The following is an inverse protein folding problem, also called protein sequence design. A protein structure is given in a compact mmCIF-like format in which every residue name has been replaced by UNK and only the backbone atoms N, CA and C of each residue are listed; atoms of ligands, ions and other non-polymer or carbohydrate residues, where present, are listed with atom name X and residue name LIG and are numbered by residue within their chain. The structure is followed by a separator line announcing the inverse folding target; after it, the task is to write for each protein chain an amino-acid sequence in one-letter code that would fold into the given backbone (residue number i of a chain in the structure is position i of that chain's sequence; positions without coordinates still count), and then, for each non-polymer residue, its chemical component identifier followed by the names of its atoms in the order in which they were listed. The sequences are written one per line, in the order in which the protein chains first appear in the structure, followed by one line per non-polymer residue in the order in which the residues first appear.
data_IF_186386389015
#
_entry.id   IF_186386389015
#
_cell.length_a   1.000
_cell.length_b   1.000
_cell.length_c   1.000
_cell.angle_alpha   90.00
_cell.angle_beta   90.00
_cell.angle_gamma   90.00
#
_symmetry.space_group_name_H-M   'P 1'
#
loop_
_entity.id
_entity.type
_entity.pdbx_description
1 polymer ?
#
# COMPACT_ATOMS: atom_id res chain seq x y z
N UNK A 1 -22.72 -27.93 -57.51
CA UNK A 1 -21.95 -27.95 -56.25
C UNK A 1 -20.88 -26.69 -55.43
N UNK A 2 -21.86 -25.63 -55.25
CA UNK A 2 -20.67 -24.32 -54.77
C UNK A 2 -21.44 -23.47 -53.82
N UNK A 3 -23.10 -24.01 -53.89
CA UNK A 3 -23.52 -22.76 -52.54
C UNK A 3 -23.34 -23.67 -51.48
N UNK A 4 -23.27 -24.86 -51.46
CA UNK A 4 -22.89 -25.47 -49.76
C UNK A 4 -21.34 -24.97 -49.12
N UNK A 5 -20.50 -24.73 -50.17
CA UNK A 5 -19.21 -24.14 -49.13
C UNK A 5 -19.17 -22.80 -48.35
N UNK A 6 -20.09 -21.66 -48.90
CA UNK A 6 -20.40 -20.64 -48.71
C UNK A 6 -21.13 -20.00 -47.45
N UNK A 7 -22.17 -21.70 -47.44
CA UNK A 7 -22.70 -21.23 -45.79
C UNK A 7 -22.08 -21.70 -45.12
N UNK A 8 -21.11 -22.88 -45.33
CA UNK A 8 -20.27 -23.15 -43.79
C UNK A 8 -19.44 -22.34 -43.06
N UNK A 9 -18.46 -21.40 -44.48
CA UNK A 9 -17.43 -20.35 -43.89
C UNK A 9 -18.45 -19.23 -43.09
N UNK A 10 -19.58 -19.12 -43.66
CA UNK A 10 -20.55 -17.90 -42.87
C UNK A 10 -21.19 -18.60 -41.37
N UNK A 11 -20.25 -19.69 -41.14
CA UNK A 11 -21.26 -20.45 -39.88
C UNK A 11 -19.65 -20.34 -38.73
N UNK A 12 -18.76 -20.45 -39.64
CA UNK A 12 -17.49 -20.58 -39.39
C UNK A 12 -16.93 -19.16 -38.54
N UNK A 13 -17.29 -18.15 -39.56
CA UNK A 13 -17.00 -17.03 -39.04
C UNK A 13 -18.08 -16.15 -38.11
N UNK A 14 -19.34 -16.44 -38.23
CA UNK A 14 -20.05 -16.09 -36.83
C UNK A 14 -19.76 -16.80 -35.83
N UNK A 15 -19.26 -18.04 -35.89
CA UNK A 15 -18.81 -18.83 -34.43
C UNK A 15 -17.79 -18.25 -33.93
N UNK A 16 -16.46 -18.02 -34.70
CA UNK A 16 -15.06 -17.55 -34.22
C UNK A 16 -15.04 -15.32 -33.70
N UNK A 17 -16.25 -15.11 -34.50
CA UNK A 17 -16.72 -13.81 -34.01
C UNK A 17 -17.27 -13.55 -32.79
N UNK A 18 -18.44 -14.66 -32.79
CA UNK A 18 -18.91 -14.78 -31.08
C UNK A 18 -18.19 -15.14 -29.87
N UNK A 19 -16.99 -16.21 -30.38
CA UNK A 19 -16.02 -16.24 -29.39
C UNK A 19 -15.16 -15.13 -29.04
N UNK A 20 -15.00 -14.91 -29.99
CA UNK A 20 -13.73 -13.33 -29.79
C UNK A 20 -14.78 -12.58 -29.16
N UNK A 21 -15.58 -12.31 -29.36
CA UNK A 21 -16.80 -11.25 -28.16
C UNK A 21 -16.56 -11.69 -26.93
N UNK A 22 -17.33 -13.04 -26.82
CA UNK A 22 -16.99 -13.52 -25.89
C UNK A 22 -15.46 -13.73 -24.92
N UNK A 23 -14.70 -13.79 -25.29
CA UNK A 23 -13.55 -13.50 -24.94
C UNK A 23 -12.84 -12.33 -24.42
N UNK A 24 -13.47 -11.27 -24.81
CA UNK A 24 -13.36 -9.73 -24.59
C UNK A 24 -14.48 -9.36 -23.77
N UNK A 25 -15.13 -9.97 -23.23
CA UNK A 25 -16.14 -9.88 -22.37
C UNK A 25 -15.37 -10.45 -20.55
N UNK A 26 -14.35 -11.52 -21.08
CA UNK A 26 -14.00 -12.60 -20.03
C UNK A 26 -12.33 -11.67 -19.52
N UNK A 27 -12.27 -10.67 -20.32
CA UNK A 27 -10.66 -9.65 -19.57
C UNK A 27 -11.34 -9.56 -18.23
N UNK A 28 -10.17 -9.97 -16.83
CA UNK A 28 -10.52 -9.23 -16.21
C UNK A 28 -9.78 -7.98 -16.08
N UNK A 29 -10.90 -7.54 -15.33
CA UNK A 29 -10.70 -5.59 -15.01
C UNK A 29 -9.60 -5.66 -14.21
N UNK A 30 -8.52 -4.91 -15.02
CA UNK A 30 -7.47 -4.54 -13.84
C UNK A 30 -8.13 -3.92 -12.45
N UNK A 31 -7.45 -4.94 -11.46
CA UNK A 31 -8.24 -3.97 -9.87
C UNK A 31 -7.51 -3.03 -9.44
N UNK A 32 -7.11 -2.56 -9.97
CA UNK A 32 -5.67 -1.64 -10.22
C UNK A 32 -6.78 -0.12 -10.06
N UNK A 33 -7.70 -0.12 -10.97
CA UNK A 33 -8.90 0.83 -11.59
C UNK A 33 -9.49 1.55 -9.91
N UNK A 34 -9.83 0.26 -9.19
CA UNK A 34 -10.86 0.54 -8.13
C UNK A 34 -9.89 1.70 -7.49
N UNK A 35 -8.72 2.13 -7.21
CA UNK A 35 -8.07 2.55 -6.49
C UNK A 35 -7.61 3.65 -6.88
N UNK A 36 -7.50 4.22 -8.40
CA UNK A 36 -7.45 5.49 -9.25
C UNK A 36 -8.56 6.51 -9.68
N UNK A 37 -8.40 7.61 -8.83
CA UNK A 37 -9.53 8.67 -9.86
C UNK A 37 -9.52 8.51 -11.37
N UNK A 38 -10.87 9.25 -11.30
CA UNK A 38 -11.37 8.48 -12.86
C UNK A 38 -10.52 9.65 -14.04
N UNK A 39 -10.80 9.41 -15.05
CA UNK A 39 -9.69 9.77 -16.43
C UNK A 39 -10.25 11.19 -15.86
N UNK A 40 -8.81 11.69 -15.85
CA UNK A 40 -8.68 13.63 -16.23
C UNK A 40 -8.82 14.25 -14.41
N UNK A 41 -9.54 13.60 -13.54
CA UNK A 41 -9.61 14.11 -12.07
C UNK A 41 -8.65 13.84 -11.20
N UNK A 42 -8.31 14.15 -10.46
CA UNK A 42 -7.46 13.87 -9.00
C UNK A 42 -7.92 14.15 -7.49
N UNK A 43 -7.75 12.89 -6.80
CA UNK A 43 -8.73 12.88 -5.51
C UNK A 43 -7.97 13.90 -4.73
N UNK A 44 -8.93 14.67 -3.96
CA UNK A 44 -8.61 15.56 -3.16
C UNK A 44 -8.62 15.15 -1.89
N UNK A 45 -7.51 15.56 -1.18
CA UNK A 45 -7.48 14.95 0.45
C UNK A 45 -7.21 15.85 1.33
N UNK A 46 -7.65 14.92 2.72
CA UNK A 46 -6.73 16.06 3.97
C UNK A 46 -6.38 15.33 5.26
N UNK A 47 -5.57 15.88 5.85
CA UNK A 47 -5.00 15.34 7.16
C UNK A 47 -6.16 15.12 7.72
N UNK A 48 -6.28 13.99 8.72
CA UNK A 48 -7.44 13.45 9.97
C UNK A 48 -6.64 14.15 10.74
N UNK A 49 -7.44 15.21 11.97
CA UNK A 49 -7.18 15.70 13.30
C UNK A 49 -7.61 14.82 14.25
N UNK A 50 -8.09 13.33 14.03
CA UNK A 50 -9.05 13.04 14.99
C UNK A 50 -10.21 13.14 15.25
N UNK A 51 -11.11 14.33 14.17
CA UNK A 51 -12.33 14.76 14.52
C UNK A 51 -13.19 14.93 13.44
N UNK A 52 -14.13 14.24 13.17
CA UNK A 52 -14.90 14.34 11.69
C UNK A 52 -15.56 15.64 11.83
N UNK A 53 -15.66 16.31 12.89
CA UNK A 53 -15.78 17.94 12.84
C UNK A 53 -15.48 18.79 12.22
N UNK A 54 -14.15 18.59 12.26
CA UNK A 54 -13.14 19.36 11.37
C UNK A 54 -12.66 18.88 10.10
N UNK A 55 -12.87 18.02 9.53
CA UNK A 55 -12.98 17.73 8.24
C UNK A 55 -14.62 17.77 7.49
N UNK A 56 -15.53 17.97 8.33
CA UNK A 56 -17.19 18.45 7.81
C UNK A 56 -16.99 20.26 7.76
N UNK A 57 -16.26 21.07 8.57
CA UNK A 57 -15.68 22.23 8.82
C UNK A 57 -15.04 22.68 7.59
N UNK A 58 -14.09 21.88 7.06
CA UNK A 58 -13.52 22.23 5.88
C UNK A 58 -13.66 21.76 4.74
N UNK A 59 -14.45 20.75 4.61
CA UNK A 59 -15.23 20.61 3.33
C UNK A 59 -16.63 21.29 2.89
N UNK A 60 -17.16 22.25 4.24
CA UNK A 60 -17.69 23.05 3.84
C UNK A 60 -17.08 24.47 3.84
N UNK A 61 -16.27 24.92 4.45
CA UNK A 61 -15.53 26.00 3.89
C UNK A 61 -15.24 26.00 2.26
N UNK A 62 -14.50 24.81 1.92
CA UNK A 62 -13.55 25.10 0.42
C UNK A 62 -15.15 24.47 -0.57
N UNK A 63 -15.97 24.28 -0.12
CA UNK A 63 -17.04 24.12 -0.68
C UNK A 63 -17.31 22.38 -1.66
N UNK A 64 -15.90 21.92 -1.16
CA UNK A 64 -15.90 20.55 -1.48
C UNK A 64 -15.69 19.09 -0.96
N UNK A 65 -16.49 18.40 -0.66
CA UNK A 65 -15.94 16.91 -0.11
C UNK A 65 -14.38 16.63 -0.47
N UNK A 66 -13.80 16.09 -0.07
CA UNK A 66 -12.34 15.82 0.50
C UNK A 66 -12.77 13.93 0.31
N UNK A 67 -12.12 13.54 -0.99
CA UNK A 67 -12.03 11.92 -1.06
C UNK A 67 -11.13 11.39 -0.21
N UNK A 68 -9.92 11.82 0.13
CA UNK A 68 -9.13 11.20 0.80
C UNK A 68 -9.61 11.69 2.13
N UNK A 69 -8.80 10.76 2.89
CA UNK A 69 -8.60 11.58 4.33
C UNK A 69 -7.33 10.75 5.13
N UNK A 70 -6.23 11.55 5.40
CA UNK A 70 -5.03 11.14 5.46
C UNK A 70 -4.59 10.98 7.45
N UNK A 71 -4.42 9.37 8.20
CA UNK A 71 -4.52 9.05 9.46
C UNK A 71 -2.88 9.07 9.21
N UNK A 72 -2.09 9.32 10.57
CA UNK A 72 -0.94 8.70 11.22
C UNK A 72 -0.53 8.00 12.22
N UNK A 73 -0.61 6.51 12.01
CA UNK A 73 -0.46 6.24 13.44
C UNK A 73 0.78 5.51 13.11
N UNK A 74 1.57 5.30 14.85
CA UNK A 74 2.64 4.43 14.74
C UNK A 74 2.78 2.98 14.49
N UNK A 75 3.52 2.29 14.32
CA UNK A 75 3.74 0.80 14.17
C UNK A 75 2.94 -0.21 14.91
N UNK A 76 2.04 -1.18 14.46
CA UNK A 76 1.04 -1.78 15.73
C UNK A 76 -0.01 -1.23 16.13
N UNK A 77 -0.19 0.30 15.62
CA UNK A 77 -1.57 0.91 16.11
C UNK A 77 -2.79 -0.17 16.12
N UNK A 78 -4.00 0.10 16.51
CA UNK A 78 -5.22 -0.03 16.25
C UNK A 78 -6.04 0.67 15.41
N UNK A 79 -7.12 0.14 14.51
CA UNK A 79 -8.16 1.38 14.29
C UNK A 79 -9.20 1.58 14.48
N UNK A 80 -9.68 1.05 16.00
CA UNK A 80 -10.19 1.23 16.70
C UNK A 80 -11.30 2.51 16.73
N UNK A 81 -10.30 3.90 16.99
CA UNK A 81 -10.79 5.15 16.89
C UNK A 81 -10.72 5.56 15.34
N UNK A 82 -10.18 4.99 14.26
CA UNK A 82 -10.04 5.64 12.90
C UNK A 82 -11.04 5.52 12.09
N UNK A 83 -11.24 3.66 11.95
CA UNK A 83 -12.59 2.91 10.98
C UNK A 83 -13.87 3.77 11.63
N UNK A 84 -14.37 4.14 12.39
CA UNK A 84 -15.26 4.13 12.82
C UNK A 84 -15.60 5.98 11.73
N UNK A 85 -14.43 7.20 12.22
CA UNK A 85 -14.50 7.92 11.75
C UNK A 85 -14.01 8.14 9.81
N UNK A 86 -13.24 7.43 9.69
CA UNK A 86 -13.00 6.77 8.23
C UNK A 86 -14.71 6.56 7.23
N UNK A 87 -15.38 5.51 8.10
CA UNK A 87 -16.85 5.25 7.24
C UNK A 87 -17.76 6.21 7.56
N UNK A 88 -17.64 7.15 8.86
CA UNK A 88 -18.70 8.01 9.20
C UNK A 88 -18.61 9.15 7.60
N UNK A 89 -17.48 9.42 7.74
CA UNK A 89 -16.90 10.47 6.61
C UNK A 89 -16.80 10.19 4.81
N UNK A 90 -17.11 9.10 4.65
CA UNK A 90 -17.20 8.69 3.50
C UNK A 90 -15.97 9.37 2.43
N UNK A 91 -14.58 8.95 3.07
CA UNK A 91 -13.53 9.32 2.74
C UNK A 91 -12.73 8.35 2.52
N UNK A 92 -12.04 7.73 1.55
CA UNK A 92 -11.11 6.97 1.17
C UNK A 92 -9.63 6.75 2.19
N UNK A 93 -9.46 5.96 3.13
CA UNK A 93 -8.98 5.92 4.28
C UNK A 93 -7.13 6.28 3.72
N UNK A 94 -6.25 6.55 3.91
CA UNK A 94 -4.56 6.91 3.84
C UNK A 94 -3.91 6.58 5.23
N UNK A 95 -3.36 5.82 5.11
CA UNK A 95 -2.89 5.34 6.64
C UNK A 95 -1.59 5.53 5.97
N UNK A 96 -0.87 6.50 6.98
CA UNK A 96 0.70 6.86 7.17
C UNK A 96 1.10 5.83 8.40
N UNK A 97 2.00 5.27 8.02
CA UNK A 97 2.70 3.92 8.74
C UNK A 97 4.14 4.63 9.62
N UNK A 98 4.51 5.04 11.28
CA UNK A 98 5.80 5.29 11.28
C UNK A 98 6.25 4.33 12.45
N UNK A 99 7.04 4.75 12.43
CA UNK A 99 8.70 4.03 13.44
C UNK A 99 8.17 5.05 15.04
N UNK A 100 7.90 5.93 14.67
CA UNK A 100 7.78 6.83 16.20
C UNK A 100 6.32 6.33 16.88
N UNK A 101 6.08 5.82 18.36
CA UNK A 101 5.25 6.08 19.08
C UNK A 101 5.05 7.82 19.29
N UNK A 102 3.46 7.66 20.08
CA UNK A 102 3.35 8.75 20.24
C UNK A 102 4.00 9.46 21.62
N UNK A 103 4.69 8.44 22.87
CA UNK A 103 5.40 8.58 23.58
C UNK A 103 7.12 9.29 23.05
N UNK A 104 7.11 9.66 21.67
CA UNK A 104 8.38 10.02 20.82
C UNK A 104 9.62 9.01 20.38
N UNK A 105 9.14 7.22 21.21
CA UNK A 105 10.33 6.27 21.24
C UNK A 105 9.55 5.98 19.72
N UNK A 106 11.45 5.29 19.33
CA UNK A 106 11.58 4.04 18.38
C UNK A 106 10.68 2.81 18.36
N UNK A 107 9.75 2.49 17.87
CA UNK A 107 9.50 1.09 17.93
C UNK A 107 9.74 -0.20 17.03
N UNK A 108 10.50 0.43 16.45
CA UNK A 108 10.78 -0.54 14.81
C UNK A 108 11.61 -0.33 14.05
N UNK A 109 12.70 -0.67 14.25
CA UNK A 109 13.50 -0.08 12.41
C UNK A 109 13.47 -0.42 11.19
N UNK A 110 13.71 0.22 10.39
CA UNK A 110 13.50 -0.31 9.10
C UNK A 110 14.39 -1.78 8.59
N UNK A 111 15.34 -1.87 9.23
CA UNK A 111 16.38 -3.86 9.30
C UNK A 111 15.09 -4.69 10.03
N UNK A 112 14.01 -4.37 11.26
CA UNK A 112 13.73 -5.22 11.62
C UNK A 112 12.13 -5.49 11.44
N UNK A 113 11.74 -4.60 10.11
CA UNK A 113 10.65 -4.85 9.23
C UNK A 113 10.73 -5.41 8.44
N UNK A 114 12.00 -5.40 7.62
CA UNK A 114 12.74 -6.12 6.31
C UNK A 114 12.91 -7.68 7.36
N UNK A 115 13.64 -8.00 8.06
CA UNK A 115 13.58 -9.35 8.83
C UNK A 115 12.32 -9.72 9.39
N UNK A 116 11.10 -8.88 9.44
CA UNK A 116 9.46 -9.95 9.94
C UNK A 116 9.24 -9.18 10.56
N UNK A 117 9.79 -8.43 12.00
CA UNK A 117 9.55 -8.14 13.27
C UNK A 117 8.24 -7.46 12.56
N UNK A 118 7.14 -7.38 13.69
CA UNK A 118 5.88 -6.77 12.61
C UNK A 118 5.00 -7.08 11.78
N UNK A 119 5.38 -8.54 11.23
CA UNK A 119 4.23 -9.20 10.27
C UNK A 119 2.57 -9.38 10.85
N UNK A 120 2.82 -9.41 12.27
CA UNK A 120 1.08 -9.54 12.69
C UNK A 120 0.05 -8.24 12.26
N UNK A 121 0.98 -7.18 12.39
CA UNK A 121 0.51 -5.79 12.01
C UNK A 121 -0.01 -6.43 10.65
N UNK A 122 0.97 -6.34 9.28
CA UNK A 122 0.98 -6.01 8.52
C UNK A 122 -0.63 -7.19 7.96
N UNK A 123 -0.37 -8.23 8.52
CA UNK A 123 -1.33 -8.87 8.17
C UNK A 123 -2.46 -8.79 8.90
N UNK A 124 -2.83 -7.88 10.10
CA UNK A 124 -4.05 -7.20 10.77
C UNK A 124 -4.72 -6.36 9.31
N UNK A 125 -3.62 -5.31 9.32
CA UNK A 125 -3.65 -4.39 7.89
C UNK A 125 -4.59 -5.03 6.49
N UNK A 126 -3.73 -6.20 6.21
CA UNK A 126 -4.35 -7.50 5.34
C UNK A 126 -5.69 -7.71 5.34
N UNK A 127 -6.18 -8.32 6.44
CA UNK A 127 -7.29 -8.88 6.78
C UNK A 127 -8.41 -8.27 7.36
N UNK A 128 -8.24 -6.90 7.59
CA UNK A 128 -9.14 -5.73 8.20
C UNK A 128 -9.84 -5.50 6.47
N UNK A 129 -8.41 -5.14 5.79
CA UNK A 129 -8.83 -4.39 4.71
C UNK A 129 -10.07 -5.30 3.67
N UNK A 130 -9.19 -6.64 3.53
CA UNK A 130 -9.79 -7.25 2.88
C UNK A 130 -11.56 -7.42 3.45
N UNK A 131 -11.54 -7.99 4.85
CA UNK A 131 -13.11 -8.38 5.42
C UNK A 131 -14.03 -6.96 5.07
N UNK A 132 -13.50 -6.11 5.13
CA UNK A 132 -14.32 -4.42 5.00
C UNK A 132 -14.56 -4.47 3.84
N UNK A 133 -13.49 -4.63 2.97
CA UNK A 133 -14.07 -4.27 1.38
C UNK A 133 -13.16 -2.41 1.78
N UNK A 134 -12.53 -2.67 2.39
CA UNK A 134 -11.89 -1.27 2.76
C UNK A 134 -10.72 -0.78 1.38
N UNK A 135 -11.10 0.24 0.71
CA UNK A 135 -9.92 0.79 -0.41
C UNK A 135 -8.99 2.15 -0.12
N UNK A 136 -8.21 1.18 0.63
CA UNK A 136 -6.94 2.03 1.16
C UNK A 136 -5.79 2.25 0.69
N UNK A 137 -5.37 3.46 0.70
CA UNK A 137 -3.87 4.01 0.62
C UNK A 137 -2.78 3.60 2.31
N UNK A 138 -1.95 2.92 1.66
CA UNK A 138 -0.78 2.94 2.58
C UNK A 138 0.31 3.84 2.40
N UNK A 139 0.55 4.70 3.19
CA UNK A 139 1.45 5.29 2.74
C UNK A 139 2.54 4.91 4.16
N UNK A 140 2.85 3.66 3.85
CA UNK A 140 4.18 3.33 4.56
C UNK A 140 5.78 3.81 4.81
N UNK A 141 6.37 4.70 6.45
CA UNK A 141 7.51 5.12 6.29
C UNK A 141 7.47 6.02 4.80
N UNK A 142 6.45 7.47 5.39
CA UNK A 142 6.57 8.12 4.34
C UNK A 142 7.86 9.48 4.51
N UNK A 143 8.18 10.23 3.78
CA UNK A 143 9.18 10.92 3.88
C UNK A 143 10.29 10.42 4.30
N UNK A 144 10.83 9.28 4.12
CA UNK A 144 11.88 8.39 4.37
C UNK A 144 13.38 9.28 4.35
N UNK A 145 13.03 10.66 3.58
CA UNK A 145 14.68 11.49 3.35
C UNK A 145 14.31 12.69 3.79
N UNK A 146 13.28 12.88 5.18
CA UNK A 146 13.21 13.44 6.18
C UNK A 146 14.16 13.02 7.50
N UNK A 147 15.03 14.15 7.45
CA UNK A 147 15.85 13.38 9.09
C UNK A 147 14.98 13.02 10.10
N UNK A 148 14.06 14.13 10.62
CA UNK A 148 13.46 13.88 11.95
C UNK A 148 12.69 12.30 11.93
N UNK A 149 12.34 11.34 10.70
CA UNK A 149 11.68 10.42 10.45
C UNK A 149 13.30 9.53 11.02
N UNK A 150 12.42 8.76 11.95
CA UNK A 150 13.92 7.43 12.23
C UNK A 150 13.43 6.55 11.56
N UNK A 151 13.15 5.86 10.73
CA UNK A 151 13.49 5.39 9.14
C UNK A 151 14.01 5.98 8.36
N UNK A 152 14.80 7.41 8.59
CA UNK A 152 15.95 8.12 7.91
C UNK A 152 17.24 7.41 7.24
N UNK A 153 17.93 7.18 6.44
CA UNK A 153 18.85 6.64 6.19
C UNK A 153 20.21 7.70 6.18
N UNK A 154 19.77 9.24 6.54
CA UNK A 154 20.67 10.32 7.31
C UNK A 154 20.37 10.52 8.25
N UNK A 155 21.12 11.43 8.92
CA UNK A 155 20.94 12.14 10.18
C UNK A 155 20.22 13.67 9.67
N UNK A 156 20.41 14.78 10.84
CA UNK A 156 19.83 16.16 10.75
C UNK A 156 21.41 16.80 9.98
N UNK A 157 22.41 16.37 10.25
CA UNK A 157 23.57 16.55 9.75
C UNK A 157 24.02 16.27 8.47
N UNK A 158 23.30 15.54 7.87
CA UNK A 158 23.36 14.98 6.91
C UNK A 158 24.54 13.84 6.24
N UNK A 159 24.87 12.89 7.48
CA UNK A 159 25.19 11.79 7.35
C UNK A 159 24.60 10.63 7.37
N UNK A 160 25.65 9.69 6.95
CA UNK A 160 24.63 8.53 6.50
C UNK A 160 24.57 7.59 7.71
N UNK A 161 23.44 6.93 8.20
CA UNK A 161 23.73 6.43 9.40
C UNK A 161 23.71 4.63 9.18
N UNK A 162 23.97 4.40 8.14
CA UNK A 162 23.94 3.18 7.79
C UNK A 162 23.32 2.04 8.90
N UNK A 163 23.81 1.08 9.02
CA UNK A 163 23.32 -0.42 10.39
C UNK A 163 22.09 -0.15 10.03
N UNK A 164 21.23 -0.33 10.61
CA UNK A 164 20.06 -0.39 10.64
C UNK A 164 19.18 0.37 10.02
N UNK A 165 19.02 1.30 9.67
CA UNK A 165 18.31 2.57 9.04
C UNK A 165 19.15 2.62 6.96
N UNK A 166 20.14 1.62 7.01
CA UNK A 166 20.80 1.70 5.28
C UNK A 166 19.33 1.86 4.91
N UNK A 167 19.58 2.25 3.15
CA UNK A 167 18.80 2.10 2.00
C UNK A 167 18.21 1.20 1.52
N UNK A 168 19.74 0.23 1.64
CA UNK A 168 19.03 -1.09 1.47
C UNK A 168 17.99 -1.78 2.44
N UNK A 169 17.93 -1.47 3.84
CA UNK A 169 17.10 -2.24 4.81
C UNK A 169 15.91 -1.18 4.06
N UNK A 170 15.56 0.28 3.64
CA UNK A 170 14.26 0.96 4.11
C UNK A 170 13.83 0.26 2.61
N UNK A 171 14.68 -0.20 1.62
CA UNK A 171 13.58 -0.39 0.62
C UNK A 171 13.26 -1.93 0.89
N UNK A 172 13.88 -2.98 1.41
CA UNK A 172 13.28 -4.00 1.58
C UNK A 172 12.44 -4.01 2.86
N UNK A 173 12.42 -3.11 3.72
CA UNK A 173 10.85 -2.76 4.51
C UNK A 173 9.54 -2.82 4.11
N UNK A 174 9.81 -1.74 3.00
CA UNK A 174 8.76 -1.47 1.95
C UNK A 174 8.19 -2.59 0.76
N UNK A 175 9.26 -3.02 0.65
CA UNK A 175 8.62 -4.18 -0.50
C UNK A 175 7.99 -5.36 0.41
N UNK A 176 8.51 -5.64 1.40
CA UNK A 176 7.85 -6.29 2.87
C UNK A 176 6.63 -5.97 3.12
N UNK A 177 6.52 -4.70 3.26
CA UNK A 177 4.92 -4.39 3.52
C UNK A 177 3.75 -4.37 2.33
N UNK A 178 5.06 -4.15 1.36
CA UNK A 178 4.01 -4.49 -0.09
C UNK A 178 3.17 -5.80 -0.58
N UNK A 179 4.15 -7.06 0.18
CA UNK A 179 3.98 -8.16 -0.29
C UNK A 179 3.01 -8.11 0.79
N UNK A 180 2.82 -8.22 2.08
CA UNK A 180 2.04 -8.57 2.97
C UNK A 180 0.99 -7.86 3.26
N UNK A 181 0.69 -6.47 3.13
CA UNK A 181 -0.60 -5.96 2.68
C UNK A 181 -1.03 -6.40 1.77
N UNK A 182 -0.86 -6.34 0.70
CA UNK A 182 -1.73 -6.58 -0.90
C UNK A 182 -2.26 -8.13 -0.49
N UNK A 183 -1.77 -9.30 -0.34
CA UNK A 183 -2.27 -10.36 0.37
C UNK A 183 -2.35 -10.74 -1.56
N UNK A 184 -3.29 -11.33 -1.77
CA UNK A 184 -3.68 -12.59 -2.85
C UNK A 184 -3.41 -13.77 -2.98
N UNK A 185 -2.79 -14.19 -2.14
CA UNK A 185 -1.85 -15.74 -2.75
C UNK A 185 -1.97 -16.57 -1.33
N UNK A 186 -1.70 -18.06 -1.32
CA UNK A 186 -1.43 -18.91 -0.10
C UNK A 186 -0.10 -18.36 0.36
N UNK A 187 -0.01 -18.60 1.78
CA UNK A 187 1.31 -18.32 2.22
C UNK A 187 3.06 -18.55 1.97
N UNK A 188 2.43 -19.92 1.38
CA UNK A 188 3.72 -20.14 0.45
C UNK A 188 4.35 -19.63 -0.72
N UNK A 189 3.28 -19.36 -1.50
CA UNK A 189 3.64 -18.14 -2.99
C UNK A 189 4.43 -16.98 -2.30
N UNK A 190 3.18 -16.24 -1.16
CA UNK A 190 4.02 -15.25 -0.52
C UNK A 190 5.52 -15.15 0.06
N UNK A 191 5.73 -15.89 1.08
CA UNK A 191 6.91 -16.99 1.47
C UNK A 191 8.18 -16.97 0.28
N UNK A 192 7.58 -17.81 -0.96
CA UNK A 192 8.65 -17.90 -2.39
C UNK A 192 8.85 -16.44 -2.91
N UNK A 193 8.05 -15.48 -2.86
CA UNK A 193 8.37 -13.86 -2.88
C UNK A 193 9.61 -13.32 -2.20
N UNK A 194 9.12 -13.52 -1.43
CA UNK A 194 9.76 -13.11 -0.04
C UNK A 194 11.84 -13.11 -0.18
N UNK A 195 11.13 -14.85 -0.29
CA UNK A 195 12.65 -15.36 -0.24
C UNK A 195 13.50 -15.05 -1.64
N UNK A 196 13.00 -14.54 -3.07
CA UNK A 196 13.41 -14.33 -3.75
C UNK A 196 13.90 -12.79 -3.71
N UNK A 197 13.55 -11.67 -2.70
CA UNK A 197 14.23 -10.82 -2.29
C UNK A 197 15.13 -11.12 -1.35
N UNK A 198 15.83 -12.18 -0.97
CA UNK A 198 16.31 -12.76 0.49
C UNK A 198 16.01 -12.43 2.00
N UNK A 199 14.76 -12.30 1.94
CA UNK A 199 13.75 -11.90 3.07
C UNK A 199 13.56 -12.60 3.68
N UNK A 200 13.32 -13.20 5.04
CA UNK A 200 12.81 -14.28 5.08
C UNK A 200 11.58 -14.18 5.52
N UNK A 201 10.78 -15.42 5.47
CA UNK A 201 9.33 -16.42 5.30
C UNK A 201 8.43 -14.93 6.56
N UNK A 202 7.28 -15.14 6.12
CA UNK A 202 6.46 -14.60 7.10
C UNK A 202 6.63 -14.88 8.52
N UNK A 203 7.05 -13.66 9.71
CA UNK A 203 7.37 -14.37 10.86
C UNK A 203 5.98 -14.64 11.56
N UNK A 204 5.84 -15.35 12.58
CA UNK A 204 4.95 -15.82 13.23
C UNK A 204 5.50 -14.84 14.86
N UNK A 205 5.42 -13.52 14.93
CA UNK A 205 5.90 -12.63 15.70
C UNK A 205 4.91 -12.09 16.30
N UNK A 206 4.46 -11.52 17.70
CA UNK A 206 3.85 -10.84 18.42
C UNK A 206 2.49 -11.21 18.52
N UNK A 207 1.37 -11.00 18.40
CA UNK A 207 0.07 -11.49 19.30
C UNK A 207 -0.36 -12.55 18.15
N UNK A 208 -0.15 -12.79 16.85
CA UNK A 208 -0.61 -13.78 16.35
C UNK A 208 -0.43 -15.53 16.57
N UNK A 209 -1.55 -15.89 16.93
CA UNK A 209 -0.70 -17.49 17.73
C UNK A 209 -0.79 -18.24 16.61
N UNK A 210 -1.53 -17.94 15.23
CA UNK A 210 -1.44 -18.62 14.19
C UNK A 210 -1.24 -17.91 12.66
N UNK A 211 -0.39 -18.41 11.34
CA UNK A 211 -0.32 -17.28 10.34
C UNK A 211 -1.29 -18.03 9.57
N UNK A 212 -1.98 -17.38 8.70
CA UNK A 212 -3.31 -17.87 7.90
C UNK A 212 -2.84 -18.48 6.75
N UNK A 213 -3.34 -19.45 6.43
CA UNK A 213 -2.52 -20.48 5.03
C UNK A 213 -3.03 -19.59 3.90
N UNK A 214 -3.67 -18.26 4.13
CA UNK A 214 -3.70 -17.77 2.58
C UNK A 214 -4.05 -16.15 3.46
N UNK A 215 -3.31 -15.36 2.60
CA UNK A 215 -3.81 -13.78 2.78
C UNK A 215 -4.63 -13.72 1.60
N UNK A 216 -5.95 -12.54 1.76
CA UNK A 216 -6.83 -12.57 1.14
C UNK A 216 -6.52 -11.19 0.27
N UNK A 217 -6.79 -11.16 -1.24
CA UNK A 217 -6.20 -10.17 -2.03
C UNK A 217 -7.45 -8.38 -1.05
N UNK A 218 -6.48 -7.76 -0.82
CA UNK A 218 -6.84 -6.56 -0.35
C UNK A 218 -7.11 -5.17 -1.13
N UNK A 219 -8.09 -4.37 -1.40
CA UNK A 219 -8.21 -3.70 -1.96
C UNK A 219 -6.89 -2.33 -1.49
N UNK A 220 -5.58 -2.81 -1.72
CA UNK A 220 -4.87 -1.93 -0.82
C UNK A 220 -3.91 -1.46 -2.19
N UNK A 221 -3.67 0.23 -1.65
CA UNK A 221 -2.59 0.69 -2.97
C UNK A 221 -1.45 1.28 -2.18
N UNK A 222 0.02 1.18 -2.42
CA UNK A 222 1.28 2.03 -1.80
C UNK A 222 1.70 2.88 -2.23
N UNK A 223 1.75 3.71 -1.45
CA UNK A 223 2.31 5.41 -1.80
C UNK A 223 3.23 5.34 -0.92
N UNK A 224 4.23 5.21 -2.18
CA UNK A 224 5.91 5.53 -1.72
C UNK A 224 5.70 6.94 -2.03
N UNK A 225 6.64 8.24 -0.83
CA UNK A 225 6.23 9.58 -1.10
C UNK A 225 7.08 10.21 -0.19
N UNK A 226 8.76 10.08 -0.80
CA UNK A 226 9.58 11.11 -0.19
C UNK A 226 9.74 12.35 -0.27
N UNK A 227 10.13 13.54 0.20
CA UNK A 227 10.80 14.86 -0.15
C UNK A 227 11.02 15.26 -0.90
N UNK A 228 10.85 16.08 -1.96
CA UNK A 228 11.32 16.35 -2.94
C UNK A 228 13.00 16.21 -3.58
N UNK A 229 13.79 16.78 -2.25
CA UNK A 229 14.80 17.36 -2.24
C UNK A 229 15.92 16.14 -0.52
N UNK A 230 14.58 16.12 -0.08
CA UNK A 230 15.21 15.75 1.31
C UNK A 230 15.18 16.55 2.23
N UNK A 231 15.65 16.45 3.32
CA UNK A 231 15.71 17.60 4.74
C UNK A 231 16.75 16.87 5.46
N UNK A 232 18.01 16.88 5.77
CA UNK A 232 18.27 18.21 4.58
C UNK A 232 18.76 17.54 3.24
N UNK A 233 19.47 18.89 2.87
CA UNK A 233 19.25 18.26 1.53
C UNK A 233 21.00 18.38 0.95
N UNK A 234 21.43 16.85 0.78
CA UNK A 234 22.19 16.06 0.67
C UNK A 234 22.01 15.16 -0.50
N UNK A 235 23.40 15.53 -1.81
CA UNK A 235 22.63 13.80 -2.47
C UNK A 235 22.94 12.44 -1.95
N UNK A 236 23.44 12.20 -0.47
CA UNK A 236 22.86 10.91 0.01
C UNK A 236 21.67 10.92 0.35
N UNK A 237 20.61 12.02 0.60
CA UNK A 237 19.39 12.08 1.07
C UNK A 237 18.73 12.70 -0.25
N UNK A 238 18.69 12.13 -1.48
CA UNK A 238 18.01 12.09 -2.30
C UNK A 238 16.83 11.03 -2.71
N UNK A 239 15.59 11.38 -2.78
CA UNK A 239 14.83 10.35 -3.16
C UNK A 239 15.09 8.89 -3.54
N UNK A 240 16.07 8.95 -4.90
CA UNK A 240 16.80 7.96 -5.54
C UNK A 240 16.44 7.00 -4.64
N UNK A 241 17.76 7.18 -4.24
CA UNK A 241 18.40 6.57 -2.12
C UNK A 241 17.42 5.51 -1.77
N UNK A 242 16.06 5.87 -1.97
CA UNK A 242 15.24 5.11 -0.83
C UNK A 242 14.33 4.70 -1.61
N UNK A 243 14.05 4.45 -3.05
CA UNK A 243 13.11 4.04 -4.33
C UNK A 243 13.22 2.66 -4.27
N UNK A 244 11.68 2.07 -4.14
CA UNK A 244 11.78 0.43 -3.43
C UNK A 244 11.98 -0.08 -5.21
N UNK A 245 11.45 0.48 -5.98
CA UNK A 245 11.67 -0.08 -7.65
C UNK A 245 10.19 0.05 -7.85
N UNK A 246 9.74 0.14 -9.22
CA UNK A 246 8.33 0.35 -9.82
C UNK A 246 7.62 -0.90 -10.04
N UNK A 247 7.68 -2.27 -9.60
CA UNK A 247 7.00 -2.90 -9.62
C UNK A 247 6.13 -3.00 -7.55
N UNK A 248 6.64 -2.36 -6.70
CA UNK A 248 6.46 -2.08 -5.45
C UNK A 248 5.62 -0.67 -4.96
#
# INVERSE_FOLDING_TARGET
MVISLRTKYRLLFAALFGALVFALCLIPRADAAVLKPPPGKVFFGVTDTGDASDFRSFARAVGKHPAVIQTFHAWGNSWDKSLPRWRSLNARPMLHITTRADNGEEVITPKQIARGRGDDYLIRINTQAARRHLRIYIRPLGEPNRCKNYYAGVDCSGNVRGGDYSYGWYKQAFRRIAIITRGGAKRGFINAQLKRLHLPKVQNVGEAKFLPRRLPKAPISLVWSPLPAGSPTTRANLPYNYWPGSKW
#
